data_IF_759237615105
#
_entry.id   IF_759237615105
#
_cell.length_a   1.000
_cell.length_b   1.000
_cell.length_c   1.000
_cell.angle_alpha   90.00
_cell.angle_beta   90.00
_cell.angle_gamma   90.00
#
_symmetry.space_group_name_H-M   'P 1'
#
loop_
_entity.id
_entity.type
_entity.pdbx_description
1 polymer ?
#
# COMPACT_ATOMS: atom_id res chain seq x y z
N UNK A 1 1.38 7.12 12.34
CA UNK A 1 0.85 7.87 11.43
C UNK A 1 0.36 9.39 12.01
N UNK A 2 -0.32 9.36 12.99
CA UNK A 2 -0.91 10.76 13.57
C UNK A 2 0.29 12.19 14.04
N UNK A 3 1.92 11.59 13.91
CA UNK A 3 2.89 12.49 14.27
C UNK A 3 3.16 13.06 12.55
N UNK A 4 2.87 13.01 11.67
CA UNK A 4 3.05 12.89 10.45
C UNK A 4 1.80 13.79 9.68
N UNK A 5 0.92 14.33 10.40
CA UNK A 5 -0.68 15.26 10.03
C UNK A 5 -0.31 16.63 10.41
N UNK A 6 -0.03 17.34 9.39
CA UNK A 6 0.14 18.64 9.78
C UNK A 6 -1.75 19.38 10.40
N UNK A 7 -1.16 20.57 11.09
CA UNK A 7 -2.61 21.02 11.77
C UNK A 7 -3.65 21.23 10.82
N UNK A 8 -4.59 21.13 11.07
CA UNK A 8 -5.88 20.99 10.23
C UNK A 8 -6.06 19.75 9.05
N UNK A 9 -5.27 18.76 9.38
CA UNK A 9 -5.03 17.50 8.31
C UNK A 9 -5.84 16.63 9.18
N UNK A 10 -7.00 16.05 8.93
CA UNK A 10 -7.97 15.28 8.95
C UNK A 10 -7.68 13.72 8.49
N UNK A 11 -7.90 12.59 9.12
CA UNK A 11 -7.57 11.29 8.45
C UNK A 11 -8.62 10.88 8.74
N UNK A 12 -9.66 10.24 7.61
CA UNK A 12 -10.75 9.32 7.94
C UNK A 12 -10.65 8.30 7.62
N UNK A 13 -10.63 6.98 8.06
CA UNK A 13 -10.00 6.12 8.09
C UNK A 13 -11.36 5.16 7.96
N UNK A 14 -11.91 4.60 6.65
CA UNK A 14 -12.59 3.58 6.40
C UNK A 14 -11.90 2.34 5.77
N UNK A 15 -13.12 1.25 6.63
CA UNK A 15 -12.47 -0.52 6.70
C UNK A 15 -13.67 -1.14 5.90
N UNK A 16 -12.93 -1.96 5.08
CA UNK A 16 -14.34 -3.14 4.60
C UNK A 16 -14.82 -3.97 5.80
N UNK A 17 -15.95 -4.04 5.39
CA UNK A 17 -16.83 -4.99 6.09
C UNK A 17 -16.98 -6.66 5.96
N UNK A 18 -16.45 -6.63 4.87
CA UNK A 18 -16.65 -8.25 4.01
C UNK A 18 -15.31 -8.08 3.31
N UNK A 19 -14.82 -9.99 2.94
CA UNK A 19 -13.44 -10.10 2.47
C UNK A 19 -13.23 -10.99 3.15
N UNK A 20 -11.74 -11.33 3.38
CA UNK A 20 -10.99 -11.77 4.36
C UNK A 20 -10.05 -10.62 4.98
N UNK A 21 -10.24 -11.45 6.10
CA UNK A 21 -9.68 -10.71 7.12
C UNK A 21 -7.86 -10.59 7.13
N UNK A 22 -7.68 -10.67 6.35
CA UNK A 22 -5.76 -11.11 5.75
C UNK A 22 -5.47 -11.46 4.71
N UNK A 23 -5.09 -10.57 3.21
CA UNK A 23 -4.99 -10.84 1.84
C UNK A 23 -3.68 -11.97 1.90
N UNK A 24 -3.73 -13.29 1.20
CA UNK A 24 -2.70 -14.22 1.02
C UNK A 24 -2.29 -14.92 0.24
N UNK A 25 -3.29 -14.85 -1.00
CA UNK A 25 -3.22 -14.93 -2.28
C UNK A 25 -3.78 -14.28 -3.22
N UNK A 26 -3.75 -14.42 -4.59
CA UNK A 26 -4.15 -13.35 -5.52
C UNK A 26 -6.28 -13.35 -5.35
N UNK A 27 -6.81 -14.45 -4.88
CA UNK A 27 -7.83 -14.24 -4.66
C UNK A 27 -8.47 -13.31 -3.96
N UNK A 28 -7.70 -13.57 -2.39
CA UNK A 28 -8.23 -12.38 -1.53
C UNK A 28 -7.65 -11.21 -2.25
N UNK A 29 -7.12 -10.84 -3.03
CA UNK A 29 -6.46 -9.73 -3.17
C UNK A 29 -7.43 -9.05 -4.58
N UNK A 30 -7.80 -10.28 -4.91
CA UNK A 30 -9.00 -9.52 -6.01
C UNK A 30 -10.31 -9.24 -5.08
N UNK A 31 -10.50 -9.99 -4.35
CA UNK A 31 -11.60 -9.55 -3.54
C UNK A 31 -11.37 -8.14 -2.87
N UNK A 32 -10.43 -7.83 -2.35
CA UNK A 32 -9.82 -6.62 -1.37
C UNK A 32 -10.17 -5.70 -2.48
N UNK A 33 -9.86 -5.73 -3.92
CA UNK A 33 -9.92 -4.65 -5.11
C UNK A 33 -10.97 -4.45 -4.90
N UNK A 34 -12.17 -5.64 -5.25
CA UNK A 34 -13.47 -5.19 -5.02
C UNK A 34 -13.94 -4.53 -4.10
N UNK A 35 -13.84 -4.75 -2.99
CA UNK A 35 -14.37 -4.00 -1.74
C UNK A 35 -13.88 -2.55 -1.43
N UNK A 36 -12.51 -2.14 -2.24
CA UNK A 36 -12.12 -0.88 -1.87
C UNK A 36 -12.52 -0.44 -2.98
N UNK A 37 -12.85 -0.49 -4.12
CA UNK A 37 -13.53 0.43 -5.12
C UNK A 37 -15.00 0.39 -4.43
N UNK A 38 -15.71 -0.84 -3.91
CA UNK A 38 -17.02 -0.03 -3.34
C UNK A 38 -16.85 0.33 -1.94
N UNK A 39 -16.35 0.69 -1.44
CA UNK A 39 -16.06 1.68 -0.39
C UNK A 39 -15.70 3.17 -0.66
N UNK A 40 -15.16 2.99 -1.86
CA UNK A 40 -14.61 4.50 -2.11
C UNK A 40 -16.03 4.59 -3.12
N UNK A 41 -16.97 4.22 -3.57
CA UNK A 41 -18.27 4.42 -4.44
C UNK A 41 -19.30 4.76 -3.56
N UNK A 42 -19.21 4.29 -2.35
CA UNK A 42 -20.39 4.81 -1.00
C UNK A 42 -19.57 6.06 -0.53
N UNK A 43 -18.22 6.28 -0.09
CA UNK A 43 -18.23 7.31 0.17
C UNK A 43 -18.10 8.75 -0.74
N UNK A 44 -17.87 8.46 -1.92
CA UNK A 44 -18.05 9.79 -3.40
C UNK A 44 -19.58 10.06 -3.31
N UNK A 45 -20.68 8.45 -3.19
CA UNK A 45 -22.20 8.81 -2.93
C UNK A 45 -22.89 9.47 -1.88
N UNK A 46 -22.32 9.29 -0.77
CA UNK A 46 -22.56 9.81 0.50
C UNK A 46 -21.96 10.84 1.68
N UNK A 47 -20.66 10.83 0.93
CA UNK A 47 -19.99 12.08 2.57
C UNK A 47 -19.91 13.14 1.99
N UNK A 48 -19.98 13.02 0.41
CA UNK A 48 -19.83 14.47 -0.83
C UNK A 48 -18.22 15.86 0.09
N UNK A 49 -17.35 14.64 0.40
CA UNK A 49 -16.30 15.53 0.98
C UNK A 49 -15.37 15.74 0.11
N UNK A 50 -14.81 16.78 -0.22
CA UNK A 50 -13.59 17.31 -0.78
C UNK A 50 -12.16 16.98 -0.56
N UNK A 51 -11.85 15.68 -0.67
CA UNK A 51 -10.71 14.77 -0.11
C UNK A 51 -9.42 15.28 -0.93
N UNK A 52 -8.22 15.53 -0.30
CA UNK A 52 -7.12 16.37 -0.80
C UNK A 52 -5.83 14.81 -1.52
N UNK A 53 -6.75 13.43 -0.66
CA UNK A 53 -5.90 12.18 -1.60
C UNK A 53 -6.87 10.84 -1.03
N UNK A 54 -6.42 9.85 -1.16
CA UNK A 54 -7.14 8.46 -1.01
C UNK A 54 -5.49 7.41 -0.74
N UNK A 55 -5.55 7.33 0.42
CA UNK A 55 -4.40 5.97 0.80
C UNK A 55 -4.98 4.56 0.62
N UNK A 56 -4.41 3.57 0.19
CA UNK A 56 -4.74 2.15 0.32
C UNK A 56 -3.74 1.65 1.23
N UNK A 57 -4.38 1.63 2.13
CA UNK A 57 -3.85 1.34 3.67
C UNK A 57 -3.51 -0.02 3.55
N UNK A 58 -3.10 -1.11 2.63
CA UNK A 58 -2.48 -2.74 2.30
C UNK A 58 -1.33 -2.30 1.44
N UNK A 59 -0.66 -3.28 1.39
CA UNK A 59 1.09 -3.23 1.21
C UNK A 59 0.74 -4.58 0.00
N UNK A 60 0.34 -3.60 -0.92
CA UNK A 60 -0.29 -4.81 -2.28
C UNK A 60 -1.26 -4.11 -3.30
N UNK A 61 -1.62 -2.61 -2.62
CA UNK A 61 -1.95 -1.75 -3.10
C UNK A 61 -3.72 -2.07 -4.05
N UNK A 62 -4.31 -3.49 -3.21
CA UNK A 62 -5.60 -3.75 -3.97
C UNK A 62 -6.39 -2.11 -4.64
N UNK A 63 -6.87 -2.60 -5.88
CA UNK A 63 -7.99 -1.91 -6.83
C UNK A 63 -7.08 -0.60 -7.07
N UNK A 64 -5.34 -0.27 -6.59
CA UNK A 64 -5.10 1.04 -6.85
C UNK A 64 -5.26 1.32 -8.37
N UNK A 65 -5.60 1.13 -9.33
CA UNK A 65 -5.35 1.47 -10.89
C UNK A 65 -6.75 1.74 -10.40
N UNK A 66 -7.93 1.26 -10.24
CA UNK A 66 -9.18 1.22 -10.46
C UNK A 66 -9.88 2.28 -9.48
N UNK A 67 -9.75 2.60 -8.63
CA UNK A 67 -9.80 3.36 -7.48
C UNK A 67 -9.03 4.98 -8.38
N UNK A 68 -7.81 4.61 -8.59
CA UNK A 68 -7.41 6.19 -9.64
C UNK A 68 -8.07 6.54 -10.61
N UNK A 69 -8.67 5.57 -11.76
CA UNK A 69 -9.78 6.22 -12.97
C UNK A 69 -10.60 6.77 -12.40
N UNK A 70 -11.36 6.15 -11.36
CA UNK A 70 -12.38 6.48 -10.69
C UNK A 70 -12.53 7.47 -9.58
N UNK A 71 -11.31 8.29 -9.58
CA UNK A 71 -11.61 9.29 -8.37
C UNK A 71 -10.27 10.49 -9.31
N UNK A 72 -11.12 11.32 -8.35
CA UNK A 72 -10.91 13.40 -8.56
C UNK A 72 -9.36 13.78 -8.05
N UNK A 73 -8.69 12.98 -7.00
CA UNK A 73 -8.27 13.18 -6.30
C UNK A 73 -6.65 12.29 -6.30
N UNK A 74 -6.03 13.22 -5.48
CA UNK A 74 -4.41 11.52 -5.66
C UNK A 74 -4.25 10.13 -4.87
N UNK A 75 -4.10 9.22 -5.77
CA UNK A 75 -4.47 7.98 -5.07
C UNK A 75 -3.00 7.02 -4.62
N UNK A 76 -2.77 6.67 -3.90
CA UNK A 76 -1.44 5.89 -3.71
C UNK A 76 -1.92 4.72 -2.85
N UNK A 77 -1.28 3.73 -3.22
CA UNK A 77 -1.25 2.17 -2.11
C UNK A 77 0.34 2.70 -1.02
N UNK A 78 0.13 1.69 -0.11
CA UNK A 78 1.74 1.78 0.83
C UNK A 78 2.89 0.44 -0.03
N UNK A 79 2.36 0.26 -1.12
CA UNK A 79 3.23 -0.67 -1.90
C UNK A 79 3.96 0.34 -3.54
N UNK A 80 3.34 1.02 -3.63
CA UNK A 80 3.63 2.63 -4.68
C UNK A 80 4.27 3.63 -4.52
N UNK A 81 4.02 4.00 -3.18
CA UNK A 81 5.05 5.16 -2.49
C UNK A 81 6.15 4.80 -2.07
N UNK A 82 6.01 3.59 -1.42
CA UNK A 82 7.34 3.00 -1.18
C UNK A 82 8.47 2.38 -2.29
N UNK A 83 7.67 1.99 -3.31
CA UNK A 83 8.29 1.62 -4.66
C UNK A 83 9.17 3.28 -5.12
N UNK A 84 8.19 4.40 -5.14
CA UNK A 84 8.88 5.34 -5.46
C UNK A 84 10.07 5.82 -4.75
N UNK A 85 9.56 6.00 -3.18
CA UNK A 85 10.65 6.18 -2.25
C UNK A 85 11.68 5.64 -2.67
N UNK A 86 11.91 4.26 -2.57
CA UNK A 86 13.26 3.89 -2.90
C UNK A 86 14.17 4.06 -3.79
N UNK A 87 13.29 4.02 -5.12
CA UNK A 87 13.83 3.97 -6.17
C UNK A 87 14.54 5.26 -6.62
N UNK A 88 14.49 6.42 -5.83
CA UNK A 88 15.49 7.64 -5.18
C UNK A 88 16.45 7.27 -4.88
N UNK A 89 16.83 6.20 -4.17
CA UNK A 89 18.15 5.55 -3.68
C UNK A 89 19.13 4.69 -4.65
N UNK A 90 17.99 4.15 -5.61
CA UNK A 90 18.25 3.40 -6.50
C UNK A 90 17.74 1.84 -6.55
N UNK A 91 18.57 0.56 -6.55
CA UNK A 91 17.80 -0.43 -5.98
C UNK A 91 17.78 -1.00 -4.94
N UNK A 92 16.39 -1.77 -4.86
CA UNK A 92 16.13 -1.91 -3.30
C UNK A 92 15.30 -3.54 -2.79
N UNK A 93 15.56 -3.75 -2.18
CA UNK A 93 14.45 -4.64 -1.53
C UNK A 93 13.35 -4.55 -0.88
N UNK A 94 12.71 -5.77 -0.66
CA UNK A 94 10.97 -5.47 0.21
C UNK A 94 11.62 -6.34 1.65
N UNK A 95 11.23 -6.42 2.79
CA UNK A 95 10.49 -7.39 3.73
C UNK A 95 9.00 -7.05 3.96
N UNK A 96 8.79 -8.28 3.94
CA UNK A 96 6.82 -8.29 4.21
C UNK A 96 6.53 -9.67 4.51
N UNK A 97 5.34 -9.64 5.44
CA UNK A 97 4.77 -10.91 6.21
C UNK A 97 4.22 -11.90 4.89
N UNK A 98 4.13 -13.09 5.03
CA UNK A 98 3.73 -14.70 4.23
C UNK A 98 4.30 -14.48 2.33
N UNK A 99 4.78 -15.90 2.87
CA UNK A 99 5.54 -16.18 1.51
C UNK A 99 4.59 -15.33 0.04
N UNK A 100 3.31 -15.59 0.01
CA UNK A 100 2.87 -16.02 -0.99
C UNK A 100 2.60 -14.23 -1.64
N UNK A 101 3.30 -13.31 -1.09
CA UNK A 101 2.91 -11.60 -0.71
C UNK A 101 4.27 -11.62 -2.53
N UNK A 102 5.49 -12.54 -2.60
CA UNK A 102 6.55 -12.36 -3.26
C UNK A 102 5.96 -12.17 -4.83
N UNK A 103 5.42 -13.55 -5.51
CA UNK A 103 5.06 -12.86 -6.37
C UNK A 103 3.87 -11.98 -7.04
N UNK A 104 3.01 -11.76 -6.27
CA UNK A 104 2.10 -10.47 -6.09
C UNK A 104 2.74 -9.22 -6.16
N UNK A 105 3.73 -9.38 -5.39
CA UNK A 105 4.59 -7.83 -5.05
C UNK A 105 5.58 -7.57 -6.37
N UNK A 106 6.16 -8.85 -6.88
CA UNK A 106 6.79 -8.59 -8.04
C UNK A 106 5.92 -8.10 -9.46
N UNK A 107 4.72 -9.14 -9.68
CA UNK A 107 3.80 -8.19 -10.32
C UNK A 107 3.27 -6.82 -10.34
N UNK A 108 3.41 -6.38 -8.69
CA UNK A 108 3.16 -5.23 -8.64
C UNK A 108 4.02 -4.18 -9.06
N UNK A 109 5.13 -4.83 -8.81
CA UNK A 109 6.23 -3.33 -9.29
C UNK A 109 6.45 -3.80 -10.77
N UNK A 110 6.28 -4.80 -11.41
CA UNK A 110 6.29 -4.75 -12.92
C UNK A 110 5.23 -3.95 -13.45
N UNK A 111 3.72 -4.03 -13.13
CA UNK A 111 3.01 -3.23 -13.72
C UNK A 111 3.13 -1.96 -13.35
N UNK A 112 4.19 -0.96 -12.25
CA UNK A 112 4.38 0.23 -11.63
C UNK A 112 5.83 0.57 -12.53
N UNK A 113 6.18 -0.32 -13.16
CA UNK A 113 7.39 0.12 -13.47
C UNK A 113 8.73 0.12 -12.70
N UNK A 114 8.84 -1.03 -11.57
CA UNK A 114 9.76 -0.51 -10.89
C UNK A 114 10.29 -2.30 -11.03
N UNK A 115 10.25 -3.25 -11.61
CA UNK A 115 10.99 -4.35 -12.06
C UNK A 115 12.28 -4.69 -11.81
N UNK A 116 13.01 -2.90 -12.37
CA UNK A 116 14.47 -3.34 -12.59
C UNK A 116 14.88 -2.94 -11.43
N UNK A 117 13.94 -2.03 -10.26
CA UNK A 117 14.65 -1.36 -9.00
C UNK A 117 14.62 -2.24 -7.80
N UNK A 118 13.68 -3.64 -8.25
CA UNK A 118 13.55 -4.44 -6.79
C UNK A 118 14.01 -5.94 -7.37
N UNK A 119 15.20 -5.82 -6.45
CA UNK A 119 15.79 -6.77 -6.42
C UNK A 119 15.61 -8.09 -5.35
N UNK A 120 14.94 -8.00 -4.71
CA UNK A 120 14.92 -9.09 -3.92
C UNK A 120 13.78 -9.01 -2.91
N UNK A 121 13.06 -9.97 -2.85
CA UNK A 121 11.50 -9.96 -1.83
C UNK A 121 11.89 -10.71 -0.58
N UNK A 122 11.96 -10.85 0.59
CA UNK A 122 12.34 -11.70 1.89
C UNK A 122 10.96 -11.71 2.71
N UNK A 123 10.31 -12.76 2.70
CA UNK A 123 9.26 -13.00 3.48
C UNK A 123 9.33 -13.59 4.78
N UNK A 124 8.71 -12.86 5.84
CA UNK A 124 9.00 -13.67 7.43
C UNK A 124 7.36 -14.57 7.44
N UNK A 125 7.73 -15.60 8.13
CA UNK A 125 6.42 -16.63 8.66
C UNK A 125 5.41 -15.86 9.01
N UNK A 126 5.61 -14.79 10.21
CA UNK A 126 4.75 -14.39 11.01
C UNK A 126 3.81 -13.45 10.49
N UNK A 127 2.51 -13.53 10.17
CA UNK A 127 1.73 -12.61 9.92
C UNK A 127 1.73 -10.84 10.28
N UNK A 128 1.31 -10.01 9.96
CA UNK A 128 1.70 -8.54 10.35
C UNK A 128 0.64 -8.28 11.77
N UNK A 129 -0.13 -9.30 11.75
CA UNK A 129 -0.80 -9.20 13.40
C UNK A 129 -0.46 -9.77 14.51
N UNK A 130 0.18 -10.75 14.28
CA UNK A 130 1.15 -11.91 14.70
C UNK A 130 2.37 -11.34 15.45
N UNK A 131 3.35 -10.13 14.61
CA UNK A 131 4.44 -9.40 15.00
C UNK A 131 3.77 -8.45 16.14
N UNK A 132 2.68 -7.52 15.37
CA UNK A 132 2.66 -6.46 16.45
C UNK A 132 1.75 -7.19 17.96
N UNK A 133 1.49 -8.63 17.79
CA UNK A 133 1.19 -8.98 19.33
C UNK A 133 2.36 -9.45 20.54
N UNK A 134 3.77 -9.63 19.51
CA UNK A 134 4.55 -9.95 20.14
C UNK A 134 6.27 -8.60 19.76
N UNK A 135 6.21 -7.72 20.00
CA UNK A 135 7.09 -6.89 19.70
C UNK A 135 8.54 -7.22 19.72
N UNK A 136 8.95 -7.89 20.94
CA UNK A 136 10.32 -8.48 20.82
C UNK A 136 10.68 -9.48 19.68
N UNK A 137 9.91 -10.52 19.45
CA UNK A 137 10.38 -11.44 18.17
C UNK A 137 9.76 -10.49 17.09
N UNK A 138 8.92 -9.94 16.93
CA UNK A 138 9.02 -9.23 15.76
C UNK A 138 9.96 -8.37 15.57
N UNK A 139 10.51 -7.27 16.56
CA UNK A 139 12.09 -6.97 16.32
C UNK A 139 13.39 -7.62 15.90
N UNK A 140 13.53 -9.07 16.76
CA UNK A 140 14.44 -9.80 15.99
C UNK A 140 14.24 -10.75 14.89
N UNK A 141 12.71 -10.92 14.56
CA UNK A 141 12.39 -11.35 12.84
C UNK A 141 12.74 -10.33 12.28
N UNK A 142 12.27 -9.24 11.99
CA UNK A 142 12.39 -7.65 10.90
C UNK A 142 13.58 -7.60 10.94
N UNK A 143 14.83 -7.61 12.24
CA UNK A 143 16.44 -7.39 12.14
C UNK A 143 16.75 -8.64 11.34
N UNK A 144 16.57 -9.85 11.56
CA UNK A 144 17.29 -10.61 10.58
C UNK A 144 17.23 -10.70 9.12
N UNK A 145 15.41 -10.28 9.14
CA UNK A 145 15.14 -10.71 7.73
C UNK A 145 15.40 -9.34 6.96
N UNK A 146 15.84 -7.82 7.31
CA UNK A 146 16.39 -7.16 6.68
C UNK A 146 17.70 -7.12 6.32
N UNK A 147 18.60 -7.97 7.39
CA UNK A 147 19.64 -8.26 7.41
C UNK A 147 19.81 -9.07 6.02
N UNK A 148 18.94 -9.96 6.02
CA UNK A 148 19.16 -10.92 4.90
C UNK A 148 19.06 -10.45 3.20
N UNK A 149 18.07 -9.39 3.74
CA UNK A 149 17.41 -8.18 2.28
C UNK A 149 18.76 -7.60 1.81
N UNK A 150 19.53 -7.14 3.10
CA UNK A 150 20.87 -6.04 2.35
C UNK A 150 21.93 -6.94 1.57
N UNK A 151 21.18 -7.29 0.19
CA UNK A 151 22.48 -8.02 -0.72
C UNK A 151 23.23 -6.71 -1.27
N UNK A 152 24.48 -7.62 -1.85
CA UNK A 152 25.15 -6.81 -2.59
C UNK A 152 24.76 -5.80 -3.54
N UNK A 153 24.39 -4.38 -3.58
CA UNK A 153 24.10 -3.93 -5.18
C UNK A 153 22.38 -2.81 -4.30
N UNK A 154 22.12 -3.71 -3.59
CA UNK A 154 20.75 -2.90 -2.49
C UNK A 154 20.85 -1.27 -1.94
N UNK A 155 20.61 -0.55 -2.53
CA UNK A 155 20.43 1.02 -1.70
C UNK A 155 19.66 1.12 -0.63
N UNK A 156 18.32 0.46 -0.56
CA UNK A 156 17.30 0.51 0.40
C UNK A 156 16.41 -0.58 0.66
N UNK A 157 16.04 -0.32 1.53
CA UNK A 157 15.22 -1.89 2.23
C UNK A 157 13.73 -1.42 2.94
N UNK A 158 12.47 -1.55 1.95
CA UNK A 158 11.40 -1.16 2.28
C UNK A 158 10.16 -2.20 3.08
N UNK A 159 10.45 -1.84 4.59
CA UNK A 159 9.27 -2.75 5.71
C UNK A 159 7.99 -2.38 5.14
N UNK A 160 7.53 -3.56 4.26
CA UNK A 160 6.04 -3.43 3.79
C UNK A 160 4.78 -4.05 4.73
N UNK A 161 3.88 -3.58 4.91
CA UNK A 161 2.59 -3.78 5.78
C UNK A 161 2.06 -2.84 6.72
N UNK A 162 1.06 -2.37 6.64
CA UNK A 162 0.63 -1.97 7.67
C UNK A 162 1.08 -2.08 9.05
N UNK A 163 0.92 -3.87 9.56
CA UNK A 163 1.38 -4.57 10.52
C UNK A 163 2.70 -4.11 11.32
N UNK A 164 3.87 -3.22 9.79
CA UNK A 164 4.97 -2.99 10.26
C UNK A 164 4.83 -1.61 10.18
N UNK A 165 4.22 -1.16 10.26
CA UNK A 165 4.62 0.50 10.76
C UNK A 165 5.14 0.58 12.03
N UNK A 166 5.96 1.85 11.90
CA UNK A 166 6.57 2.30 12.90
C UNK A 166 8.21 1.10 13.11
N UNK A 167 8.46 0.14 12.91
CA UNK A 167 9.51 -0.82 13.29
C UNK A 167 10.77 -0.10 12.17
N UNK A 168 10.90 0.55 11.23
CA UNK A 168 11.52 1.20 10.12
C UNK A 168 12.81 1.78 11.09
N UNK A 169 12.18 2.79 11.81
CA UNK A 169 12.80 3.82 12.65
C UNK A 169 13.84 3.28 14.08
N UNK A 170 13.11 1.84 14.52
CA UNK A 170 13.90 1.11 15.34
C UNK A 170 15.02 -0.06 15.33
N UNK A 171 14.93 -0.84 13.96
CA UNK A 171 15.46 -1.39 13.25
C UNK A 171 16.59 -0.98 12.48
N UNK A 172 16.71 0.07 12.35
CA UNK A 172 17.45 1.68 11.38
C UNK A 172 18.80 1.07 12.09
N UNK A 173 19.10 1.24 13.08
CA UNK A 173 20.90 1.40 13.63
C UNK A 173 21.17 0.32 13.60
N UNK A 174 20.92 -1.21 13.18
CA UNK A 174 21.30 -2.06 12.95
C UNK A 174 21.21 -2.70 11.56
N UNK A 175 21.26 -1.62 10.40
CA UNK A 175 20.72 -2.04 9.36
C UNK A 175 21.69 -1.15 8.24
N UNK A 176 22.57 -1.45 7.34
CA UNK A 176 23.43 -0.45 6.81
C UNK A 176 23.18 0.32 5.92
N UNK A 177 21.72 0.17 5.05
CA UNK A 177 21.41 0.73 4.35
C UNK A 177 19.78 1.50 4.45
N UNK A 178 19.29 2.17 3.99
CA UNK A 178 18.11 3.34 4.32
C UNK A 178 16.56 1.92 4.91
N UNK A 179 15.95 2.37 5.41
CA UNK A 179 14.72 1.09 5.69
C UNK A 179 13.84 2.15 5.68
N UNK A 180 12.70 1.98 5.03
CA UNK A 180 11.22 2.75 4.63
C UNK A 180 10.44 2.07 5.11
N UNK A 181 9.57 2.69 6.04
CA UNK A 181 8.07 2.13 6.14
C UNK A 181 7.35 2.40 5.34
N UNK A 182 6.56 1.36 5.27
CA UNK A 182 5.48 1.93 3.91
C UNK A 182 4.04 2.77 4.05
N UNK A 183 4.31 2.85 5.89
CA UNK A 183 2.53 3.55 6.08
C UNK A 183 3.48 4.83 6.02
N UNK A 184 4.81 5.55 6.59
CA UNK A 184 5.24 6.38 6.51
C UNK A 184 5.16 6.86 5.20
N UNK A 185 5.97 6.60 3.94
CA UNK A 185 6.06 6.19 2.96
C UNK A 185 4.70 7.04 2.06
N UNK A 186 3.22 6.04 2.20
CA UNK A 186 2.10 6.24 1.85
C UNK A 186 1.50 7.91 2.32
N UNK A 187 1.63 7.62 3.42
CA UNK A 187 0.93 9.19 3.82
C UNK A 187 1.89 10.41 3.82
N UNK A 188 3.02 10.33 3.57
CA UNK A 188 4.14 11.45 2.92
C UNK A 188 3.88 11.64 1.94
N UNK A 189 3.51 10.41 0.86
CA UNK A 189 3.38 11.04 -0.38
C UNK A 189 2.73 12.03 -0.68
N UNK A 190 1.22 11.41 -0.30
CA UNK A 190 0.22 11.84 -0.27
C UNK A 190 0.36 13.87 0.54
N UNK A 191 0.75 13.86 1.24
CA UNK A 191 1.26 15.00 2.04
C UNK A 191 1.78 15.96 1.24
N UNK A 192 3.02 15.44 0.41
CA UNK A 192 3.32 16.02 -0.58
C UNK A 192 3.13 16.19 -1.89
N UNK A 193 1.95 15.91 -2.05
CA UNK A 193 1.25 15.47 -3.47
C UNK A 193 2.39 14.77 -4.63
N UNK A 194 3.55 14.31 -3.79
CA UNK A 194 4.01 13.54 -5.05
C UNK A 194 3.55 12.20 -5.56
N UNK A 195 2.46 11.76 -5.49
CA UNK A 195 1.91 11.02 -6.49
C UNK A 195 1.57 11.57 -7.78
N UNK A 196 1.10 10.45 -8.51
CA UNK A 196 0.75 10.37 -10.21
C UNK A 196 -1.20 11.42 -9.73
N UNK A 197 -1.22 12.42 -10.11
CA UNK A 197 -2.73 13.03 -10.74
C UNK A 197 -3.68 12.12 -11.55
N UNK A 198 -4.79 11.43 -10.61
CA UNK A 198 -5.22 10.56 -11.46
C UNK A 198 -6.17 11.86 -12.79
N UNK A 199 -6.39 11.88 -13.76
CA UNK A 199 -7.28 12.34 -14.72
C UNK A 199 -8.23 11.15 -14.84
N UNK A 200 -9.74 11.66 -14.06
CA UNK A 200 -10.90 10.94 -14.14
C UNK A 200 -11.26 10.50 -15.40
N UNK A 201 -11.23 9.47 -16.21
CA UNK A 201 -11.35 9.41 -17.21
C UNK A 201 -12.83 8.53 -17.21
N UNK A 202 -13.97 9.02 -17.76
CA UNK A 202 -15.08 8.94 -17.46
C UNK A 202 -15.56 7.76 -18.65
N UNK A 203 -14.98 7.91 -19.89
CA UNK A 203 -14.77 7.17 -21.52
C UNK A 203 -15.54 5.84 -21.03
N UNK A 204 -14.18 5.10 -19.93
CA UNK A 204 -14.41 3.41 -19.62
C UNK A 204 -16.05 3.11 -19.12
N UNK A 205 -16.51 4.24 -18.10
CA UNK A 205 -17.52 3.99 -17.71
C UNK A 205 -18.81 3.83 -18.31
N UNK A 206 -18.77 3.58 -20.19
CA UNK A 206 -20.04 4.27 -20.36
C UNK A 206 -20.75 2.77 -20.51
N UNK A 207 -19.95 1.36 -20.73
CA UNK A 207 -20.86 0.27 -20.14
C UNK A 207 -21.88 -0.08 -19.11
N UNK A 208 -22.85 -0.76 -19.36
CA UNK A 208 -23.81 -0.93 -18.09
C UNK A 208 -23.20 -1.87 -17.16
N UNK A 209 -23.44 -1.54 -15.97
CA UNK A 209 -22.50 -2.46 -14.67
C UNK A 209 -24.57 -3.13 -13.79
N UNK A 210 -23.69 -4.36 -14.14
CA UNK A 210 -24.88 -5.27 -13.94
C UNK A 210 -24.71 -6.23 -12.82
N UNK A 211 -25.43 -6.29 -11.64
CA UNK A 211 -25.58 -7.27 -10.35
C UNK A 211 -24.01 -6.59 -9.41
N UNK A 212 -23.81 -5.19 -9.32
CA UNK A 212 -23.38 -4.39 -8.59
C UNK A 212 -24.01 -3.61 -7.68
N UNK A 213 -23.04 -3.10 -6.65
CA UNK A 213 -24.24 -2.26 -5.48
C UNK A 213 -24.66 -1.38 -5.72
N UNK A 214 -25.41 -0.22 -5.42
CA UNK A 214 -25.99 1.17 -6.26
C UNK A 214 -24.99 2.30 -6.00
N UNK A 215 -23.79 2.45 -5.06
CA UNK A 215 -23.08 3.21 -5.37
C UNK A 215 -21.95 2.67 -6.26
N UNK A 216 -21.60 1.59 -6.69
CA UNK A 216 -20.83 1.42 -7.63
C UNK A 216 -21.14 2.14 -9.06
N UNK A 217 -22.53 1.78 -9.33
CA UNK A 217 -23.71 1.93 -10.57
C UNK A 217 -23.41 3.74 -10.75
N UNK A 218 -23.29 3.87 -9.55
CA UNK A 218 -23.47 5.72 -9.36
C UNK A 218 -22.06 6.06 -9.95
N UNK A 219 -21.04 5.29 -9.55
CA UNK A 219 -19.79 5.78 -10.01
C UNK A 219 -19.64 6.20 -11.62
N UNK A 220 -20.27 5.52 -12.53
CA UNK A 220 -20.46 6.12 -13.61
C UNK A 220 -21.27 7.15 -14.52
N UNK A 221 -21.88 7.76 -13.11
CA UNK A 221 -22.17 9.23 -13.79
C UNK A 221 -21.08 10.38 -13.09
#
# INVERSE_FOLDING_TARGET
MAPLLAPGMVLDIQTATTGASYIACEASHAVASAHVLELWADYVCHKNLALNGVLIACFGDPGLFALRESSACAVTGLAEASFIQAAQFGSFSVVTGGARWKPMLERLAMGLGFAAHLQHIETVTPSGAELQANPQMAMACLTRACKAAALPGVQSIILGGAGLAGYAPLIQPSISVPLIDSAHAGLSALISRSVPHAIRDTDGFVAPWTHVCEPMQQLRR
#
